data_IF_564616364696
#
_entry.id   IF_564616364696
#
_cell.length_a   1.000
_cell.length_b   1.000
_cell.length_c   1.000
_cell.angle_alpha   90.00
_cell.angle_beta   90.00
_cell.angle_gamma   90.00
#
_symmetry.space_group_name_H-M   'P 1'
#
loop_
_entity.id
_entity.type
_entity.pdbx_description
1 polymer ?
#
# COMPACT_ATOMS: atom_id res chain seq x y z
N UNK A 1 16.13 15.83 -6.77
CA UNK A 1 14.73 16.21 -6.58
C UNK A 1 14.93 17.18 -8.24
N UNK A 2 13.79 17.10 -8.75
CA UNK A 2 12.89 18.08 -10.31
C UNK A 2 13.23 17.04 -11.07
N UNK A 3 13.88 15.58 -11.62
CA UNK A 3 13.61 14.44 -12.25
C UNK A 3 12.23 14.12 -13.13
N UNK A 4 11.11 14.39 -12.35
CA UNK A 4 9.92 14.36 -13.09
C UNK A 4 9.19 12.92 -12.20
N UNK A 5 9.54 12.50 -11.19
CA UNK A 5 9.54 10.97 -10.61
C UNK A 5 8.38 11.10 -9.86
N UNK A 6 8.10 11.91 -8.87
CA UNK A 6 6.66 12.16 -8.02
C UNK A 6 5.50 12.60 -9.41
N UNK A 7 5.98 13.06 -10.48
CA UNK A 7 5.17 13.28 -11.64
C UNK A 7 4.70 12.22 -12.38
N UNK A 8 5.65 11.00 -12.84
CA UNK A 8 5.46 10.05 -12.97
C UNK A 8 4.35 9.19 -11.91
N UNK A 9 4.47 8.82 -11.26
CA UNK A 9 4.09 8.26 -10.14
C UNK A 9 3.02 8.64 -10.14
N UNK A 10 2.22 10.23 -9.97
CA UNK A 10 0.91 10.80 -9.82
C UNK A 10 0.16 10.59 -10.87
N UNK A 11 0.87 10.42 -12.29
CA UNK A 11 0.23 9.78 -13.44
C UNK A 11 -0.25 8.37 -13.39
N UNK A 12 0.44 7.99 -13.17
CA UNK A 12 0.30 5.93 -12.79
C UNK A 12 -1.17 5.76 -11.48
N UNK A 13 -0.76 6.45 -10.59
CA UNK A 13 -1.52 6.37 -9.72
C UNK A 13 -3.12 7.26 -9.91
N UNK A 14 -3.37 7.51 -10.64
CA UNK A 14 -4.26 8.34 -11.07
C UNK A 14 -4.83 9.65 -10.47
N UNK A 15 -3.85 10.45 -9.58
CA UNK A 15 -3.73 11.82 -9.33
C UNK A 15 -4.29 12.84 -10.02
N UNK A 16 -3.56 12.75 -11.51
CA UNK A 16 -3.82 13.95 -12.66
C UNK A 16 -3.45 12.80 -13.76
N UNK A 17 -4.07 13.20 -15.11
CA UNK A 17 -3.95 12.51 -16.63
C UNK A 17 -2.55 13.26 -16.68
N UNK A 18 -1.80 12.31 -17.81
CA UNK A 18 -0.85 12.62 -18.39
C UNK A 18 -1.37 13.80 -19.67
N UNK A 19 -0.55 14.90 -19.60
CA UNK A 19 -0.17 15.76 -20.40
C UNK A 19 -0.57 15.72 -21.54
N UNK A 20 0.73 14.28 -22.44
CA UNK A 20 0.77 14.05 -23.46
C UNK A 20 1.38 12.29 -23.33
N UNK A 21 1.11 11.51 -24.27
CA UNK A 21 1.37 9.95 -24.13
C UNK A 21 0.41 9.15 -23.62
N UNK A 22 0.49 8.03 -23.31
CA UNK A 22 -0.47 7.06 -22.94
C UNK A 22 -0.14 6.04 -22.04
N UNK A 23 -0.75 5.58 -20.85
CA UNK A 23 -0.35 4.66 -20.13
C UNK A 23 -0.68 4.05 -20.41
N UNK A 24 -0.32 2.28 -20.03
CA UNK A 24 -0.72 1.32 -20.66
C UNK A 24 -0.64 0.10 -19.27
N UNK A 25 -1.51 -0.44 -19.10
CA UNK A 25 -1.06 -1.48 -17.64
C UNK A 25 -2.06 -2.75 -18.15
N UNK A 26 -1.42 -3.85 -18.01
CA UNK A 26 -1.29 -5.23 -18.79
C UNK A 26 -2.49 -5.22 -20.28
N UNK A 27 -1.03 -4.63 -20.83
CA UNK A 27 -1.21 -4.02 -22.26
C UNK A 27 -2.63 -3.48 -22.78
N UNK A 28 -3.72 -3.14 -21.85
CA UNK A 28 -4.56 -2.32 -22.53
C UNK A 28 -4.50 -0.55 -21.87
N UNK A 29 -4.77 0.32 -22.65
CA UNK A 29 -4.70 1.59 -22.22
C UNK A 29 -5.39 1.87 -21.31
N UNK A 30 -5.03 2.82 -20.21
CA UNK A 30 -5.99 3.28 -19.34
C UNK A 30 -5.64 4.82 -18.99
N UNK A 31 -6.60 5.10 -18.86
CA UNK A 31 -7.04 6.54 -18.06
C UNK A 31 -7.71 6.37 -17.00
N UNK A 32 -7.35 7.31 -15.98
CA UNK A 32 -7.63 7.15 -14.15
C UNK A 32 -7.87 8.29 -14.28
N UNK A 33 -8.87 8.47 -13.42
CA UNK A 33 -9.47 9.95 -13.59
C UNK A 33 -9.44 9.98 -12.09
N UNK A 34 -9.03 9.28 -11.20
CA UNK A 34 -8.76 9.25 -9.76
C UNK A 34 -8.07 8.04 -9.22
N UNK A 35 -7.18 8.32 -7.88
CA UNK A 35 -6.67 7.05 -7.25
C UNK A 35 -6.84 5.95 -6.96
N UNK A 36 -8.71 5.86 -6.99
CA UNK A 36 -9.76 4.90 -7.07
C UNK A 36 -9.85 4.41 -7.68
N UNK A 37 -9.71 4.96 -9.59
CA UNK A 37 -9.73 3.93 -10.41
C UNK A 37 -8.49 3.11 -10.95
N UNK A 38 -7.63 3.57 -10.28
CA UNK A 38 -5.95 3.41 -10.36
C UNK A 38 -6.01 1.58 -9.47
N UNK A 39 -6.29 1.99 -8.40
CA UNK A 39 -6.72 0.95 -7.33
C UNK A 39 -7.30 -0.10 -7.80
N UNK A 40 -8.64 0.45 -8.59
CA UNK A 40 -9.28 -0.78 -9.11
C UNK A 40 -8.64 -1.46 -10.28
N UNK A 41 -7.59 -1.45 -10.70
CA UNK A 41 -7.40 -1.11 -11.67
C UNK A 41 -6.81 -2.44 -11.88
N UNK A 42 -6.06 -2.53 -10.56
CA UNK A 42 -4.80 -3.33 -9.77
C UNK A 42 -3.42 -2.42 -9.60
N UNK A 43 -3.47 -1.34 -9.20
CA UNK A 43 -2.01 -0.40 -9.25
C UNK A 43 -2.23 0.53 -7.91
N UNK A 44 -1.72 -0.13 -7.03
CA UNK A 44 -1.83 0.93 -5.52
C UNK A 44 -0.55 1.43 -5.53
N UNK A 45 -0.82 2.58 -4.49
CA UNK A 45 0.34 3.72 -4.25
C UNK A 45 0.69 4.09 -2.76
N UNK A 46 1.78 3.44 -2.19
CA UNK A 46 2.06 4.40 -0.76
C UNK A 46 3.33 5.44 -0.81
N UNK A 47 2.33 6.39 -0.27
CA UNK A 47 3.30 7.25 -0.21
C UNK A 47 4.18 7.67 0.80
N UNK A 48 5.11 8.67 0.76
CA UNK A 48 6.13 9.04 1.78
C UNK A 48 4.88 9.45 2.85
N UNK A 49 4.05 10.34 3.06
CA UNK A 49 3.39 10.54 3.97
C UNK A 49 2.38 9.41 4.13
N UNK A 50 2.19 8.69 5.59
CA UNK A 50 1.19 8.24 5.98
C UNK A 50 -0.27 8.82 5.96
N UNK A 51 -0.98 7.52 4.96
CA UNK A 51 -2.58 8.59 4.95
C UNK A 51 -3.61 7.47 5.59
N UNK A 52 -3.28 7.01 6.88
CA UNK A 52 -3.84 6.51 7.92
C UNK A 52 -4.79 7.29 8.88
N UNK A 53 -5.74 6.48 9.11
CA UNK A 53 -6.45 7.65 10.08
C UNK A 53 -6.27 7.00 11.90
N UNK A 54 -5.71 7.94 12.13
CA UNK A 54 -4.94 7.56 13.46
C UNK A 54 -6.17 6.79 14.79
N UNK A 55 -7.62 7.60 14.19
CA UNK A 55 -8.55 7.38 15.34
C UNK A 55 -9.37 5.85 15.02
N UNK A 56 -8.93 5.50 13.47
CA UNK A 56 -9.23 4.45 13.20
C UNK A 56 -8.45 2.97 13.82
N UNK A 57 -8.78 1.57 13.92
CA UNK A 57 -8.04 0.54 13.79
C UNK A 57 -7.45 -0.11 12.61
N UNK A 58 -6.25 -0.75 13.30
CA UNK A 58 -5.48 -1.49 12.00
C UNK A 58 -6.65 -1.93 10.57
N UNK A 59 -7.42 -2.52 11.23
CA UNK A 59 -8.00 -3.37 10.33
C UNK A 59 -9.28 -2.55 9.19
N UNK A 60 -9.54 -1.73 10.06
CA UNK A 60 -10.55 -0.38 9.53
C UNK A 60 -9.62 0.75 8.44
N UNK A 61 -8.60 0.85 8.73
CA UNK A 61 -7.79 1.23 8.01
C UNK A 61 -7.43 0.47 6.90
N UNK A 62 -7.20 -0.64 6.90
CA UNK A 62 -6.99 -1.61 5.69
C UNK A 62 -7.85 -1.99 4.43
N UNK A 63 -9.24 -2.07 5.60
CA UNK A 63 -10.47 -2.00 4.67
C UNK A 63 -11.10 -0.91 4.26
N UNK A 64 -10.69 0.33 4.31
CA UNK A 64 -11.17 1.41 4.20
C UNK A 64 -11.87 1.54 2.99
N UNK A 65 -13.27 2.15 2.75
CA UNK A 65 -14.10 2.12 1.57
C UNK A 65 -14.46 0.93 0.63
N UNK A 66 -13.78 -0.71 1.74
CA UNK A 66 -14.19 -2.07 1.19
C UNK A 66 -14.36 -2.85 2.25
N UNK A 67 -15.04 -2.31 3.66
CA UNK A 67 -15.78 -3.31 4.84
C UNK A 67 -16.06 -4.23 3.89
N UNK A 68 -15.90 -5.41 4.77
CA UNK A 68 -16.78 -6.47 4.63
C UNK A 68 -18.60 -6.23 5.09
N UNK A 69 -19.35 -6.41 4.75
CA UNK A 69 -21.33 -6.13 4.98
C UNK A 69 -21.49 -7.47 5.00
N UNK A 70 -22.27 -7.43 6.27
CA UNK A 70 -23.26 -8.54 6.05
C UNK A 70 -24.50 -8.91 5.09
N UNK A 71 -25.85 -9.77 5.05
CA UNK A 71 -26.68 -9.71 4.50
C UNK A 71 -27.60 -8.52 4.48
N UNK A 72 -27.31 -7.90 5.46
CA UNK A 72 -27.96 -6.37 5.86
C UNK A 72 -27.87 -5.06 5.50
N UNK A 73 -26.77 -5.01 4.92
CA UNK A 73 -25.67 -4.02 4.71
C UNK A 73 -24.74 -3.46 6.01
N UNK A 74 -24.63 -4.19 6.57
CA UNK A 74 -23.90 -3.54 7.84
C UNK A 74 -22.44 -4.24 7.92
N UNK A 75 -21.71 -3.11 8.37
CA UNK A 75 -20.08 -3.74 8.73
C UNK A 75 -19.97 -5.39 8.86
N UNK A 76 -19.84 -6.12 8.76
CA UNK A 76 -19.06 -7.11 9.69
C UNK A 76 -17.71 -7.18 10.34
N UNK A 77 -17.50 -6.52 11.82
CA UNK A 77 -16.17 -6.74 12.19
C UNK A 77 -15.60 -7.64 11.92
N UNK A 78 -16.29 -8.54 12.79
CA UNK A 78 -15.67 -10.34 12.91
C UNK A 78 -15.22 -10.68 11.62
N UNK A 79 -15.49 -10.70 10.22
CA UNK A 79 -14.99 -10.93 9.21
C UNK A 79 -13.69 -10.40 9.05
N UNK A 80 -13.93 -9.05 8.99
CA UNK A 80 -13.09 -7.92 9.00
C UNK A 80 -11.61 -8.29 9.68
N UNK A 81 -12.19 -8.18 10.97
CA UNK A 81 -10.62 -8.51 11.95
C UNK A 81 -10.22 -9.87 11.82
N UNK A 82 -10.52 -10.75 11.22
CA UNK A 82 -10.28 -12.24 11.12
C UNK A 82 -9.49 -11.87 9.64
N UNK A 83 -9.82 -11.38 8.73
CA UNK A 83 -9.34 -11.36 6.98
C UNK A 83 -7.88 -10.19 7.03
N UNK A 84 -7.92 -9.54 8.37
CA UNK A 84 -6.67 -8.50 8.80
C UNK A 84 -5.62 -9.24 9.47
N UNK A 85 -6.19 -10.20 10.19
CA UNK A 85 -5.07 -11.32 10.69
C UNK A 85 -4.71 -12.03 10.11
N UNK A 86 -5.27 -12.49 9.11
CA UNK A 86 -4.83 -12.94 7.88
C UNK A 86 -3.98 -12.56 7.18
N UNK A 87 -4.11 -11.44 7.07
CA UNK A 87 -3.39 -10.50 6.05
C UNK A 87 -1.92 -10.33 6.51
N UNK A 88 -1.74 -9.74 7.82
CA UNK A 88 -1.11 -9.57 9.04
C UNK A 88 -0.13 -10.74 9.12
N UNK A 89 -0.63 -11.64 9.57
CA UNK A 89 0.05 -13.11 9.19
C UNK A 89 0.68 -13.62 8.37
N UNK A 90 0.05 -13.33 7.28
CA UNK A 90 0.55 -13.76 5.77
C UNK A 90 1.86 -12.91 5.30
N UNK A 91 2.21 -11.79 5.81
CA UNK A 91 3.06 -10.04 5.94
C UNK A 91 4.35 -10.41 7.10
N UNK A 92 3.79 -11.46 7.82
CA UNK A 92 4.92 -11.10 8.78
C UNK A 92 4.51 -10.68 10.04
N UNK A 93 3.84 -10.00 10.01
CA UNK A 93 3.16 -8.99 11.15
C UNK A 93 2.69 -9.26 12.06
N UNK A 94 2.00 -10.37 12.36
CA UNK A 94 1.03 -10.88 13.14
C UNK A 94 0.90 -10.03 14.64
N UNK A 95 2.13 -9.61 15.07
CA UNK A 95 2.17 -8.60 16.39
C UNK A 95 1.43 -7.50 16.32
N UNK A 96 1.26 -6.76 15.86
CA UNK A 96 0.57 -6.02 15.19
C UNK A 96 -1.59 -6.75 15.19
N UNK A 97 -1.95 -5.98 16.66
CA UNK A 97 -3.38 -6.48 16.22
C UNK A 97 -4.20 -5.72 15.24
N UNK A 98 -5.38 -6.30 14.95
CA UNK A 98 -6.02 -5.91 13.74
C UNK A 98 -7.34 -4.52 14.75
N UNK A 99 -7.51 -5.05 15.89
CA UNK A 99 -7.89 -3.92 16.88
C UNK A 99 -7.29 -2.93 17.20
N UNK A 100 -5.91 -2.63 17.28
CA UNK A 100 -5.06 -1.58 17.69
C UNK A 100 -5.70 -0.20 16.85
N UNK A 101 -5.88 0.52 17.53
CA UNK A 101 -5.75 1.76 17.40
C UNK A 101 -4.45 2.51 16.51
N UNK A 102 -4.68 2.83 14.98
CA UNK A 102 -3.32 3.23 14.81
C UNK A 102 -2.61 4.43 15.19
N UNK A 103 -3.27 5.11 15.78
CA UNK A 103 -2.38 6.02 17.16
C UNK A 103 -1.71 5.54 17.97
N UNK A 104 -1.68 4.48 18.01
CA UNK A 104 -1.39 3.53 19.40
C UNK A 104 0.00 2.65 18.86
N UNK A 105 0.33 2.48 17.28
CA UNK A 105 0.85 2.31 16.50
C UNK A 105 2.07 2.74 16.64
N UNK A 106 3.72 2.29 16.71
CA UNK A 106 4.94 3.16 15.98
C UNK A 106 4.86 3.45 14.73
N UNK A 107 5.60 4.16 13.67
CA UNK A 107 5.76 4.78 13.06
C UNK A 107 6.34 3.73 11.61
N UNK A 108 7.24 2.38 12.24
CA UNK A 108 7.32 1.43 11.36
C UNK A 108 6.44 0.72 11.68
N UNK A 109 4.90 0.61 12.38
CA UNK A 109 4.01 -0.23 12.42
C UNK A 109 2.88 0.51 11.36
N UNK A 110 3.43 1.86 11.52
CA UNK A 110 1.76 2.16 10.19
C UNK A 110 2.33 1.95 9.29
N UNK A 111 3.84 1.96 8.66
CA UNK A 111 4.36 1.93 7.74
C UNK A 111 4.16 0.46 7.09
N UNK A 112 4.51 -0.69 7.85
CA UNK A 112 3.84 -1.93 7.30
C UNK A 112 2.36 -1.88 6.78
N UNK A 113 1.35 -1.33 8.06
CA UNK A 113 -0.11 -1.09 7.92
C UNK A 113 -0.39 -0.59 6.39
N UNK A 114 0.26 0.47 6.24
CA UNK A 114 -0.21 0.76 4.84
C UNK A 114 0.42 0.20 3.34
N UNK A 115 1.22 -1.28 3.94
CA UNK A 115 1.59 -2.08 2.83
C UNK A 115 0.22 -3.38 2.88
N UNK A 116 0.44 -3.66 4.07
CA UNK A 116 -0.65 -4.23 3.99
C UNK A 116 -2.22 -3.79 3.39
N UNK A 117 -2.68 -2.86 3.85
CA UNK A 117 -3.40 -1.47 3.03
C UNK A 117 -3.57 -2.10 1.52
N UNK A 118 -2.50 -1.62 0.83
CA UNK A 118 -1.66 -1.74 -0.58
C UNK A 118 -2.09 -3.21 -1.31
N UNK A 119 -1.47 -4.27 -0.27
CA UNK A 119 -1.84 -5.45 -0.75
C UNK A 119 -2.91 -6.03 -0.72
N UNK A 120 -3.90 -5.74 0.27
CA UNK A 120 -5.45 -5.92 0.49
C UNK A 120 -6.55 -5.73 -0.44
N UNK A 121 -5.81 -4.93 -1.64
CA UNK A 121 -6.64 -4.08 -2.98
C UNK A 121 -6.52 -5.11 -4.00
N UNK A 122 -5.98 -6.05 -3.85
CA UNK A 122 -5.55 -7.42 -4.28
C UNK A 122 -4.25 -6.50 -5.90
N UNK A 123 -3.29 -5.25 -5.31
CA UNK A 123 -2.75 -5.15 -6.22
C UNK A 123 -1.46 -5.63 -6.99
N UNK A 124 -1.29 -5.43 -7.83
CA UNK A 124 -0.95 -6.59 -9.28
C UNK A 124 0.53 -5.33 -9.36
N UNK A 125 0.23 -4.28 -9.27
CA UNK A 125 1.51 -3.12 -9.27
C UNK A 125 1.82 -2.11 -7.78
N UNK A 126 2.52 -2.32 -7.19
CA UNK A 126 2.81 -1.93 -6.36
C UNK A 126 4.03 -0.39 -6.37
N UNK A 127 3.28 0.81 -6.48
CA UNK A 127 4.36 2.17 -6.46
C UNK A 127 4.80 2.46 -5.13
N UNK A 128 5.78 2.38 -4.83
CA UNK A 128 6.60 2.97 -3.27
C UNK A 128 7.52 4.04 -3.47
N UNK A 129 6.91 5.08 -2.96
CA UNK A 129 7.62 6.38 -3.17
C UNK A 129 7.90 6.83 -1.21
N UNK A 130 9.86 6.30 -1.27
CA UNK A 130 10.33 6.70 -0.22
C UNK A 130 9.66 6.52 1.45
N UNK A 131 9.68 4.31 1.08
CA UNK A 131 8.78 4.01 1.92
C UNK A 131 10.00 4.31 3.17
N UNK A 132 10.93 3.64 3.35
CA UNK A 132 11.93 3.83 4.41
C UNK A 132 12.42 5.13 4.78
N UNK A 133 11.87 6.16 4.53
CA UNK A 133 12.38 7.40 5.19
C UNK A 133 12.70 7.63 6.50
N UNK A 134 11.65 6.87 7.94
CA UNK A 134 11.71 7.31 8.91
C UNK A 134 11.90 6.08 9.48
N UNK A 135 12.56 5.11 9.02
CA UNK A 135 12.70 3.63 9.70
C UNK A 135 14.24 3.40 9.50
N UNK A 136 14.66 2.55 10.66
CA UNK A 136 15.76 2.25 11.13
C UNK A 136 16.44 0.87 10.19
N UNK A 137 17.26 0.99 9.98
CA UNK A 137 18.17 0.24 9.33
C UNK A 137 17.68 -1.63 9.69
N UNK A 138 17.46 -1.90 10.52
CA UNK A 138 16.76 -2.95 10.64
C UNK A 138 15.51 -3.11 10.09
N UNK A 139 14.58 -2.22 10.37
CA UNK A 139 13.05 -1.94 9.98
C UNK A 139 13.53 -2.06 8.70
N UNK A 140 14.20 -1.48 7.76
CA UNK A 140 14.32 -0.89 6.69
C UNK A 140 14.32 -2.52 5.91
N UNK A 141 15.47 -3.21 6.22
CA UNK A 141 15.75 -5.23 6.04
C UNK A 141 14.59 -5.71 6.00
N UNK A 142 13.42 -5.62 6.73
CA UNK A 142 12.40 -6.19 7.26
C UNK A 142 11.32 -5.48 6.52
N UNK A 143 11.17 -4.79 6.16
CA UNK A 143 10.47 -4.19 4.69
C UNK A 143 10.54 -4.76 3.36
N UNK A 144 12.06 -4.62 3.24
CA UNK A 144 12.63 -4.98 1.84
C UNK A 144 12.47 -6.47 1.49
N UNK A 145 12.50 -7.35 3.14
CA UNK A 145 12.20 -8.58 2.68
C UNK A 145 10.55 -9.21 2.39
N UNK A 146 9.60 -8.47 2.64
CA UNK A 146 8.18 -7.71 2.44
C UNK A 146 8.04 -7.64 1.36
N UNK A 147 8.38 -6.72 0.94
CA UNK A 147 8.81 -6.37 -0.86
C UNK A 147 9.23 -7.30 -1.88
N UNK A 148 10.59 -8.01 -1.61
CA UNK A 148 10.65 -9.70 -2.16
C UNK A 148 9.98 -10.29 -2.26
N UNK A 149 9.39 -11.04 -1.16
CA UNK A 149 8.20 -11.87 -1.34
C UNK A 149 6.94 -11.48 -2.14
N UNK A 150 6.37 -10.69 -2.05
CA UNK A 150 5.42 -9.81 -2.47
C UNK A 150 6.07 -9.57 -4.40
N UNK A 151 6.87 -9.80 -4.81
CA UNK A 151 7.64 -9.41 -6.10
C UNK A 151 7.44 -10.98 -6.32
N UNK A 152 8.08 -12.35 -5.97
CA UNK A 152 7.93 -13.73 -6.33
C UNK A 152 6.93 -14.11 -6.05
N UNK A 153 5.01 -13.46 -5.59
CA UNK A 153 4.14 -13.87 -5.39
C UNK A 153 3.51 -12.87 -6.40
N UNK A 154 4.33 -12.17 -7.57
CA UNK A 154 3.82 -11.87 -9.14
C UNK A 154 3.80 -10.37 -8.97
N UNK A 155 3.72 -9.47 -8.03
CA UNK A 155 3.43 -8.41 -7.87
C UNK A 155 4.22 -7.36 -8.77
N UNK A 156 4.02 -6.57 -9.27
CA UNK A 156 4.96 -5.67 -9.84
C UNK A 156 5.45 -4.31 -8.96
N UNK A 157 6.48 -4.42 -8.51
CA UNK A 157 7.08 -3.38 -7.43
C UNK A 157 7.57 -2.05 -8.44
N UNK A 158 7.46 -0.80 -8.22
CA UNK A 158 8.09 0.46 -8.55
C UNK A 158 8.74 0.91 -7.46
N UNK A 159 9.74 0.66 -7.38
CA UNK A 159 10.11 1.13 -5.94
C UNK A 159 10.83 2.57 -5.62
N UNK A 160 11.07 3.92 -5.34
CA UNK A 160 11.56 4.98 -5.45
C UNK A 160 11.97 5.08 -3.84
N UNK A 161 13.78 5.61 -4.21
CA UNK A 161 14.62 5.39 -2.84
C UNK A 161 15.30 6.37 -3.05
N UNK A 162 15.85 7.20 -1.89
CA UNK A 162 17.38 8.22 -2.02
C UNK A 162 17.91 7.78 -1.53
N UNK A 163 17.96 6.60 -1.09
CA UNK A 163 19.18 5.53 -0.25
C UNK A 163 19.81 4.86 -1.73
N UNK A 164 20.60 4.75 -2.18
CA UNK A 164 21.98 3.87 -2.94
C UNK A 164 21.53 2.66 -2.43
N UNK A 165 21.81 1.92 -1.03
CA UNK A 165 22.08 0.81 -0.90
C UNK A 165 21.01 0.45 -1.10
N UNK A 166 19.55 0.76 -1.04
CA UNK A 166 18.37 -0.05 -0.85
C UNK A 166 18.24 -0.86 -1.98
N UNK A 167 19.03 -0.09 -2.95
CA UNK A 167 18.38 -0.68 -4.56
C UNK A 167 19.50 -1.44 -5.10
N UNK A 168 20.35 -1.79 -4.35
CA UNK A 168 21.52 -2.87 -4.35
C UNK A 168 21.25 -4.12 -4.38
N UNK A 169 20.24 -4.12 -2.87
CA UNK A 169 20.00 -5.43 -1.82
C UNK A 169 18.48 -6.04 -2.82
#
# INVERSE_FOLDING_TARGET
NGSGKTTLMNILSGVFPPTEGTVTFNGKECHFSSPSEAEQAGIAMIHQELSLSPTMTAAENVYMNRMPVNKLGLVNYKKMYADCAALLEKLGVSYISPKAKVRNLSVSEQQLLEICKAVSCNAQMLIMDGPTSSLTDTEVKFLLNIVNQLREEGISILYISHKLEEILT
#
